data_IF_213949241181
#
_entry.id   IF_213949241181
#
_cell.length_a   1.000
_cell.length_b   1.000
_cell.length_c   1.000
_cell.angle_alpha   90.00
_cell.angle_beta   90.00
_cell.angle_gamma   90.00
#
_symmetry.space_group_name_H-M   'P 1'
#
loop_
_entity.id
_entity.type
_entity.pdbx_description
1 polymer ?
#
# COMPACT_ATOMS: atom_id res chain seq x y z
N UNK A 1 30.38 -6.83 -0.03
CA UNK A 1 29.39 -5.77 1.09
C UNK A 1 28.01 -6.15 1.13
N UNK A 2 27.49 -6.97 1.49
CA UNK A 2 26.37 -7.72 2.16
C UNK A 2 24.78 -6.38 2.19
N UNK A 3 24.69 -5.76 0.98
CA UNK A 3 23.54 -5.14 1.00
C UNK A 3 22.34 -5.47 1.18
N UNK A 4 22.39 -5.26 2.63
CA UNK A 4 20.67 -5.58 3.13
C UNK A 4 19.24 -4.69 2.82
N UNK A 5 18.72 -5.27 1.36
CA UNK A 5 18.37 -4.23 0.72
C UNK A 5 17.05 -4.06 1.69
N UNK A 6 16.41 -2.74 1.87
CA UNK A 6 15.50 -2.20 2.50
C UNK A 6 13.95 -2.08 1.62
N UNK A 7 12.80 -2.52 1.73
CA UNK A 7 11.61 -2.36 1.45
C UNK A 7 10.51 -2.38 1.92
N UNK A 8 9.97 -0.56 1.40
CA UNK A 8 9.48 0.35 1.74
C UNK A 8 8.08 -0.16 1.38
N UNK A 9 7.07 -0.36 2.12
CA UNK A 9 5.53 -0.38 1.57
C UNK A 9 4.51 0.24 1.74
N UNK A 10 4.15 1.28 0.97
CA UNK A 10 3.13 2.40 0.93
C UNK A 10 1.80 1.80 0.63
N UNK A 11 1.03 1.70 1.70
CA UNK A 11 -0.62 1.76 1.23
C UNK A 11 -1.35 3.15 1.73
N UNK A 12 -2.52 3.06 0.77
CA UNK A 12 -3.52 4.19 1.06
C UNK A 12 -4.30 3.63 2.52
N UNK A 13 -4.52 2.64 2.85
CA UNK A 13 -5.51 2.09 3.82
C UNK A 13 -4.73 1.78 5.23
N UNK A 14 -4.97 1.61 6.49
CA UNK A 14 -4.66 0.43 7.20
C UNK A 14 -5.65 0.17 8.61
N UNK A 15 -5.61 -0.99 9.22
CA UNK A 15 -6.49 -1.80 10.09
C UNK A 15 -6.60 -0.15 11.61
N UNK A 16 -8.05 -0.43 11.93
CA UNK A 16 -8.79 -1.47 11.41
C UNK A 16 -10.01 -1.34 10.48
N UNK A 17 -9.44 -0.50 9.55
CA UNK A 17 -10.40 -0.20 8.25
C UNK A 17 -9.86 -1.58 7.18
N UNK A 18 -10.65 -2.65 7.31
CA UNK A 18 -10.46 -3.86 6.38
C UNK A 18 -10.88 -3.65 5.10
N UNK A 19 -9.86 -3.25 4.45
CA UNK A 19 -9.81 -3.37 2.84
C UNK A 19 -8.77 -4.04 2.42
N UNK A 20 -9.07 -4.33 1.16
CA UNK A 20 -8.09 -4.97 0.58
C UNK A 20 -6.48 -4.29 0.82
N UNK A 21 -6.81 -3.02 0.81
CA UNK A 21 -5.14 -1.93 0.74
C UNK A 21 -4.65 -1.75 2.00
N UNK A 22 -5.51 -1.96 3.28
CA UNK A 22 -5.03 -2.19 4.48
C UNK A 22 -4.42 -3.60 4.95
N UNK A 23 -5.37 -4.65 4.56
CA UNK A 23 -4.64 -6.12 4.54
C UNK A 23 -3.79 -6.96 4.07
N UNK A 24 -3.26 -6.47 2.71
CA UNK A 24 -3.00 -6.98 1.84
C UNK A 24 -1.63 -7.13 2.31
N UNK A 25 -1.01 -5.48 2.04
CA UNK A 25 0.37 -4.86 2.22
C UNK A 25 0.73 -5.18 3.79
N UNK A 26 0.08 -5.69 4.84
CA UNK A 26 0.03 -5.69 5.86
C UNK A 26 0.53 -7.32 6.06
N UNK A 27 -0.07 -8.23 5.40
CA UNK A 27 0.45 -9.41 5.30
C UNK A 27 1.97 -9.56 4.41
N UNK A 28 1.72 -8.85 3.46
CA UNK A 28 3.03 -8.61 2.71
C UNK A 28 4.39 -8.41 3.24
N UNK A 29 4.09 -7.22 3.72
CA UNK A 29 5.31 -7.06 5.14
C UNK A 29 5.62 -7.86 5.98
N UNK A 30 4.25 -8.93 6.93
CA UNK A 30 4.66 -10.01 7.81
C UNK A 30 5.49 -11.47 7.17
N UNK A 31 5.01 -11.63 5.53
CA UNK A 31 6.17 -12.65 5.20
C UNK A 31 6.92 -12.85 3.84
N UNK A 32 7.31 -11.23 4.41
CA UNK A 32 8.58 -10.76 3.65
C UNK A 32 9.66 -10.63 4.90
N UNK A 33 8.95 -10.24 6.03
CA UNK A 33 10.40 -10.62 7.06
C UNK A 33 10.15 -12.09 7.23
N UNK A 34 9.05 -12.61 7.27
CA UNK A 34 9.15 -14.50 7.51
C UNK A 34 10.20 -14.76 6.58
N UNK A 35 10.58 -14.35 5.34
CA UNK A 35 11.38 -15.03 4.42
C UNK A 35 12.29 -14.96 4.88
N UNK A 36 12.98 -14.08 5.64
CA UNK A 36 14.57 -13.95 5.74
C UNK A 36 14.68 -12.18 5.49
N UNK A 37 13.70 -11.11 5.01
CA UNK A 37 14.17 -10.34 4.84
C UNK A 37 13.80 -9.28 5.76
N UNK A 38 14.51 -8.67 6.69
CA UNK A 38 14.90 -8.39 8.28
C UNK A 38 14.54 -6.95 7.90
N UNK A 39 15.13 -6.10 6.21
CA UNK A 39 14.86 -4.74 6.46
C UNK A 39 13.58 -4.34 5.93
N UNK A 40 12.17 -4.60 6.22
CA UNK A 40 11.00 -4.30 6.13
C UNK A 40 10.51 -2.71 6.78
N UNK A 41 9.77 -2.70 5.68
CA UNK A 41 8.94 -1.01 6.73
C UNK A 41 7.67 -1.06 6.10
N UNK A 42 6.65 -1.34 6.76
CA UNK A 42 4.92 -0.78 6.29
C UNK A 42 4.55 0.77 6.34
N UNK A 43 4.15 1.39 5.32
CA UNK A 43 4.27 2.42 5.72
C UNK A 43 2.77 2.65 6.10
N UNK A 44 1.85 3.61 6.30
CA UNK A 44 0.45 3.88 6.33
C UNK A 44 -0.28 5.12 6.64
N UNK A 45 -1.28 5.23 6.53
CA UNK A 45 -2.17 6.63 6.88
C UNK A 45 -2.23 6.73 8.49
N UNK A 46 -1.89 7.74 8.92
CA UNK A 46 -2.30 8.00 10.53
C UNK A 46 -3.58 9.12 10.12
N UNK A 47 -4.57 9.02 10.54
CA UNK A 47 -5.93 9.71 10.84
C UNK A 47 -5.91 11.02 11.49
N UNK A 48 -6.84 11.92 11.80
CA UNK A 48 -7.08 12.75 12.71
C UNK A 48 -8.31 11.76 13.24
N UNK A 49 -8.49 11.94 14.62
CA UNK A 49 -9.72 11.55 15.30
C UNK A 49 -11.07 11.76 14.84
N UNK A 50 -11.06 12.66 14.10
CA UNK A 50 -12.67 12.85 13.33
C UNK A 50 -12.63 12.09 12.07
N UNK A 51 -11.51 12.22 11.29
CA UNK A 51 -11.91 10.91 10.61
C UNK A 51 -11.48 9.51 11.08
N UNK A 52 -10.91 9.19 12.21
CA UNK A 52 -10.79 7.80 12.99
C UNK A 52 -12.26 7.27 13.18
N UNK A 53 -13.52 8.47 13.69
CA UNK A 53 -14.61 7.96 13.95
C UNK A 53 -15.65 8.27 12.67
N UNK A 54 -15.20 8.09 11.32
CA UNK A 54 -16.18 8.43 10.62
C UNK A 54 -15.64 6.52 9.70
N UNK A 55 -14.19 6.20 9.42
CA UNK A 55 -13.70 5.34 9.03
C UNK A 55 -13.63 3.85 9.50
N UNK A 56 -13.32 4.11 10.91
CA UNK A 56 -12.78 3.29 11.71
C UNK A 56 -14.72 2.23 12.35
N UNK A 57 -14.50 1.32 12.31
CA UNK A 57 -15.56 0.21 12.30
C UNK A 57 -15.89 0.03 14.08
N UNK A 58 -16.97 0.09 14.77
CA UNK A 58 -17.42 -0.37 16.02
C UNK A 58 -16.85 0.81 17.37
N UNK A 59 -16.90 1.79 16.99
CA UNK A 59 -16.33 3.14 17.53
C UNK A 59 -14.74 3.01 18.02
N UNK A 60 -14.18 2.05 17.45
CA UNK A 60 -12.67 2.00 17.28
C UNK A 60 -11.80 3.59 17.15
N UNK A 61 -10.97 3.90 18.10
CA UNK A 61 -10.42 5.12 17.63
C UNK A 61 -8.93 4.89 18.17
N UNK A 62 -7.94 5.55 18.43
CA UNK A 62 -6.68 5.56 18.82
C UNK A 62 -6.36 6.98 18.78
N UNK A 63 -5.45 7.43 20.11
CA UNK A 63 -4.93 8.71 21.05
C UNK A 63 -3.38 8.40 20.31
N UNK A 64 -2.56 7.57 19.42
CA UNK A 64 -1.59 7.71 19.09
C UNK A 64 -1.43 6.64 17.75
N UNK A 65 -0.23 7.02 17.47
CA UNK A 65 0.01 5.70 16.34
C UNK A 65 0.94 4.39 17.35
N UNK A 66 1.29 5.06 18.18
CA UNK A 66 2.01 3.58 18.79
C UNK A 66 1.07 2.94 19.54
N UNK A 67 -0.15 2.94 19.80
CA UNK A 67 -2.01 2.52 20.18
C UNK A 67 -2.06 1.33 19.16
N UNK A 68 -2.30 2.19 17.88
CA UNK A 68 -2.86 1.77 16.62
C UNK A 68 -1.89 0.61 15.79
N UNK A 69 -0.81 1.14 16.07
CA UNK A 69 0.24 0.13 15.73
C UNK A 69 0.16 -1.31 16.70
N UNK A 70 0.02 -1.50 18.17
CA UNK A 70 -0.15 -2.72 19.09
C UNK A 70 -1.36 -3.28 18.24
N UNK A 71 -2.27 -2.30 18.04
CA UNK A 71 -3.52 -3.25 17.67
C UNK A 71 -3.36 -3.96 16.50
N UNK A 72 -2.89 -3.21 15.42
CA UNK A 72 -2.21 -3.85 14.36
C UNK A 72 -1.41 -5.13 14.20
N UNK A 73 -0.30 -5.17 15.18
CA UNK A 73 0.70 -6.19 15.57
C UNK A 73 -0.11 -7.44 15.95
N UNK A 74 -1.11 -7.15 17.00
CA UNK A 74 -1.83 -8.28 17.48
C UNK A 74 -3.01 -8.92 16.48
N UNK A 75 -3.48 -8.14 15.87
CA UNK A 75 -4.49 -7.97 15.07
C UNK A 75 -3.51 -9.19 14.29
N UNK A 76 -2.63 -8.50 13.38
CA UNK A 76 -2.09 -9.49 12.82
C UNK A 76 -1.12 -11.03 13.31
N UNK A 77 -0.50 -10.83 13.92
CA UNK A 77 -0.06 -12.26 14.76
C UNK A 77 -0.89 -13.28 15.11
N UNK A 78 -2.41 -12.76 16.00
CA UNK A 78 -3.22 -13.93 16.04
C UNK A 78 -3.72 -14.51 15.14
N UNK A 79 -3.66 -13.74 13.58
CA UNK A 79 -3.65 -14.55 12.49
C UNK A 79 -2.60 -15.36 11.79
N UNK A 80 -1.88 -15.12 11.06
CA UNK A 80 -0.13 -15.90 11.06
C UNK A 80 0.45 -16.50 11.89
N UNK A 81 0.13 -16.61 13.02
CA UNK A 81 1.07 -17.55 14.12
C UNK A 81 2.50 -17.41 14.08
N UNK A 82 3.02 -15.94 14.05
CA UNK A 82 4.09 -15.87 13.97
C UNK A 82 4.47 -14.03 14.40
N UNK A 83 5.75 -13.91 15.21
CA UNK A 83 5.86 -12.83 15.95
C UNK A 83 6.32 -11.90 14.11
N UNK A 84 5.67 -10.60 14.72
CA UNK A 84 5.73 -9.64 13.42
C UNK A 84 7.12 -8.51 13.38
N UNK A 85 8.24 -9.01 12.91
CA UNK A 85 9.21 -8.20 13.13
C UNK A 85 9.97 -6.82 12.38
N UNK A 86 9.29 -6.49 11.78
CA UNK A 86 9.03 -5.75 10.26
C UNK A 86 8.54 -4.34 10.71
N UNK A 87 9.45 -2.91 10.26
CA UNK A 87 8.61 -1.53 10.80
C UNK A 87 7.29 -1.72 10.54
N UNK A 88 6.66 -0.38 11.44
CA UNK A 88 5.50 0.23 11.11
C UNK A 88 5.70 1.53 10.81
N UNK A 89 5.78 2.60 10.13
CA UNK A 89 5.95 4.10 10.00
C UNK A 89 4.59 4.57 9.65
N UNK A 90 4.38 5.63 10.23
CA UNK A 90 2.99 6.35 9.75
C UNK A 90 3.41 7.77 9.00
N UNK A 91 2.22 8.09 8.01
CA UNK A 91 2.02 9.43 7.50
C UNK A 91 0.72 10.18 7.67
N UNK A 92 0.77 11.32 7.48
CA UNK A 92 -0.10 12.19 7.60
C UNK A 92 -1.33 11.93 6.15
N UNK A 93 -2.38 11.14 6.61
CA UNK A 93 -3.53 11.02 6.06
C UNK A 93 -4.95 11.55 6.14
N UNK A 94 -6.07 12.11 5.38
CA UNK A 94 -6.99 12.64 5.51
C UNK A 94 -8.10 12.05 4.62
N UNK A 95 -9.08 11.58 5.53
CA UNK A 95 -10.68 11.20 4.90
C UNK A 95 -11.20 12.02 3.67
N UNK A 96 -11.31 11.87 2.77
CA UNK A 96 -12.50 12.53 1.65
C UNK A 96 -13.56 11.82 1.91
N UNK A 97 -14.65 12.52 2.04
CA UNK A 97 -16.02 12.02 1.98
C UNK A 97 -16.75 11.93 0.32
N UNK A 98 -15.99 12.73 -0.22
CA UNK A 98 -16.62 12.70 -1.95
C UNK A 98 -16.03 11.43 -2.25
N UNK A 99 -15.08 10.57 -2.41
CA UNK A 99 -14.27 10.09 -2.74
C UNK A 99 -14.29 8.29 -2.21
N UNK A 100 -14.48 8.42 -0.74
CA UNK A 100 -14.85 7.46 0.21
C UNK A 100 -13.64 6.58 0.23
N UNK A 101 -11.96 7.18 0.59
CA UNK A 101 -11.67 7.21 0.38
C UNK A 101 -10.03 8.05 1.06
N UNK A 102 -9.14 7.48 1.91
CA UNK A 102 -8.26 8.08 2.41
C UNK A 102 -6.86 8.85 1.93
N UNK A 103 -6.90 10.21 1.80
CA UNK A 103 -5.85 11.13 0.89
C UNK A 103 -4.40 10.56 1.33
N UNK A 104 -3.19 10.78 0.77
CA UNK A 104 -2.31 11.13 1.61
C UNK A 104 -2.12 12.55 1.92
N UNK A 105 -1.58 13.11 2.39
CA UNK A 105 -1.43 14.60 2.53
C UNK A 105 0.52 14.69 2.71
N UNK A 106 0.74 15.28 1.88
CA UNK A 106 2.10 16.20 1.61
C UNK A 106 3.48 14.94 1.10
N UNK A 107 4.33 15.10 1.07
CA UNK A 107 5.34 14.44 0.46
C UNK A 107 5.50 12.60 1.41
N UNK A 108 4.49 12.07 1.13
CA UNK A 108 4.76 10.16 2.04
C UNK A 108 6.07 9.93 1.73
N UNK A 109 7.07 10.33 0.56
CA UNK A 109 8.65 9.54 0.19
C UNK A 109 9.17 9.91 1.05
N UNK A 110 9.01 10.86 2.00
CA UNK A 110 10.43 11.77 2.89
C UNK A 110 10.48 10.61 4.27
N UNK A 111 9.15 9.66 4.38
CA UNK A 111 8.84 9.06 5.47
C UNK A 111 10.41 7.72 5.55
N UNK A 112 10.81 7.60 4.68
CA UNK A 112 11.87 6.76 4.71
C UNK A 112 13.21 7.52 4.46
N UNK A 113 14.12 7.91 4.92
CA UNK A 113 15.51 8.25 4.71
C UNK A 113 16.29 7.69 3.75
N UNK A 114 17.38 9.05 3.11
CA UNK A 114 17.35 8.75 1.67
C UNK A 114 18.60 7.29 1.36
N UNK A 115 19.17 7.54 2.82
CA UNK A 115 20.04 5.88 2.76
C UNK A 115 19.48 4.87 2.82
N UNK A 116 17.91 4.87 3.45
CA UNK A 116 17.18 3.59 3.04
C UNK A 116 16.22 3.74 1.74
N UNK A 117 16.48 4.25 1.03
CA UNK A 117 15.60 4.20 0.16
C UNK A 117 15.85 3.64 -0.86
N UNK A 118 16.11 2.45 -0.95
CA UNK A 118 16.32 0.93 -1.53
C UNK A 118 15.18 0.69 -2.54
N UNK A 119 13.93 0.38 -1.93
CA UNK A 119 12.84 -0.25 -2.85
C UNK A 119 11.67 0.17 -2.20
N UNK A 120 10.51 0.71 -3.00
CA UNK A 120 9.51 1.15 -2.52
C UNK A 120 8.23 0.32 -3.71
N UNK A 121 7.60 -0.60 -2.83
CA UNK A 121 6.35 -1.07 -3.52
C UNK A 121 5.46 0.25 -3.39
N UNK A 122 4.67 0.71 -4.00
CA UNK A 122 3.48 1.53 -3.77
C UNK A 122 2.08 0.61 -4.00
N UNK A 123 0.94 0.56 -3.02
CA UNK A 123 0.07 -0.46 -2.91
C UNK A 123 -1.24 0.44 -3.49
N UNK A 124 -1.95 0.16 -4.76
CA UNK A 124 -2.48 1.79 -5.81
C UNK A 124 -1.82 3.16 -5.65
N UNK A 125 -0.85 2.49 -6.55
CA UNK A 125 0.36 3.78 -7.03
C UNK A 125 -0.76 4.75 -7.50
N UNK A 126 -1.42 4.90 -8.10
CA UNK A 126 -2.17 6.06 -8.65
C UNK A 126 -2.91 6.30 -7.83
N UNK A 127 -3.50 6.15 -6.54
CA UNK A 127 -4.74 6.77 -5.14
C UNK A 127 -3.05 7.66 -4.67
N UNK A 128 -2.10 6.45 -3.91
CA UNK A 128 -0.96 7.37 -3.48
C UNK A 128 -0.26 8.40 -4.43
N UNK A 129 -0.70 8.48 -5.47
CA UNK A 129 0.16 9.91 -6.27
C UNK A 129 -0.42 10.80 -6.63
N UNK A 130 -2.13 11.04 -6.33
CA UNK A 130 -3.12 11.45 -7.10
C UNK A 130 -3.02 12.98 -6.70
N UNK A 131 -3.21 14.01 -5.31
CA UNK A 131 -2.94 14.90 -5.10
C UNK A 131 -1.91 15.45 -4.77
N UNK A 132 -0.83 14.77 -4.40
CA UNK A 132 0.50 14.92 -3.54
C UNK A 132 1.68 14.29 -4.60
N UNK A 133 2.63 14.92 -5.08
CA UNK A 133 3.33 14.45 -5.33
C UNK A 133 4.85 14.51 -4.33
N UNK A 134 5.17 12.91 -4.25
CA UNK A 134 6.57 13.29 -3.38
C UNK A 134 8.08 13.60 -4.18
N UNK A 135 9.24 13.58 -3.89
CA UNK A 135 10.33 13.49 -4.87
C UNK A 135 10.07 12.20 -5.89
N UNK A 136 10.32 12.78 -7.18
CA UNK A 136 10.38 11.63 -7.99
C UNK A 136 10.81 10.62 -7.82
N UNK A 137 9.55 9.32 -7.38
CA UNK A 137 9.84 8.23 -6.88
C UNK A 137 10.66 7.74 -7.43
N UNK A 138 10.89 7.35 -8.59
CA UNK A 138 12.33 6.85 -9.13
C UNK A 138 13.40 7.91 -9.04
N UNK A 139 13.44 8.78 -8.71
CA UNK A 139 15.05 9.17 -8.65
C UNK A 139 15.25 8.97 -6.92
N UNK A 140 14.08 9.28 -6.00
CA UNK A 140 14.93 8.76 -4.78
C UNK A 140 14.75 7.29 -4.38
N UNK A 141 14.08 6.11 -4.77
CA UNK A 141 14.07 5.08 -4.83
C UNK A 141 14.90 4.05 -6.23
N UNK A 142 15.79 3.18 -5.68
CA UNK A 142 16.41 2.72 -6.62
C UNK A 142 15.42 1.83 -7.98
N UNK A 143 14.66 1.32 -7.28
CA UNK A 143 13.25 0.30 -7.38
C UNK A 143 12.14 0.40 -7.06
N UNK A 144 10.92 1.13 -7.81
CA UNK A 144 9.30 1.71 -7.32
C UNK A 144 8.56 0.53 -8.12
N UNK A 145 7.58 -0.40 -7.34
CA UNK A 145 6.90 -1.31 -8.17
C UNK A 145 5.90 -0.77 -7.36
N UNK A 146 4.54 -0.66 -8.36
CA UNK A 146 3.33 -0.17 -8.30
C UNK A 146 2.82 -1.28 -8.44
N UNK A 147 1.48 -1.96 -7.28
CA UNK A 147 0.76 -2.89 -7.14
C UNK A 147 -0.66 -2.13 -7.46
N UNK A 148 -1.38 -2.28 -8.32
CA UNK A 148 -2.59 -2.27 -8.66
C UNK A 148 -3.53 -2.96 -8.09
N UNK A 149 -4.33 -2.68 -6.49
CA UNK A 149 -5.68 -3.52 -6.08
C UNK A 149 -6.81 -3.36 -6.82
N UNK A 150 -7.36 -2.12 -7.09
CA UNK A 150 -8.85 -1.86 -7.69
C UNK A 150 -8.72 -1.81 -8.97
N UNK A 151 -9.62 -2.93 -9.80
CA UNK A 151 -10.07 -2.61 -11.59
C UNK A 151 -11.31 -1.78 -11.07
N UNK A 152 -10.46 -0.36 -10.99
CA UNK A 152 -11.30 0.80 -11.83
C UNK A 152 -12.31 0.66 -12.45
N UNK A 153 -11.72 -0.48 -13.41
CA UNK A 153 -12.03 0.07 -15.08
C UNK A 153 -13.79 -1.16 -15.01
N UNK A 154 -13.85 -2.06 -13.81
CA UNK A 154 -14.80 -2.63 -13.59
C UNK A 154 -16.25 -1.73 -12.65
N UNK A 155 -15.77 -0.61 -12.17
CA UNK A 155 -16.80 -0.08 -11.60
C UNK A 155 -17.37 0.91 -12.47
N UNK A 156 -16.54 1.70 -13.32
CA UNK A 156 -16.29 2.73 -14.41
C UNK A 156 -17.24 2.26 -15.30
N UNK A 157 -16.98 0.77 -15.91
CA UNK A 157 -18.25 0.51 -16.83
C UNK A 157 -19.88 0.32 -16.66
N UNK A 158 -19.92 0.34 -15.28
CA UNK A 158 -21.68 0.09 -14.92
C UNK A 158 -21.51 1.44 -14.83
N UNK A 159 -21.00 2.91 -15.35
CA UNK A 159 -21.72 4.07 -15.62
C UNK A 159 -21.97 4.31 -17.05
N UNK A 160 -23.20 5.86 -17.18
CA UNK A 160 -23.46 5.74 -18.49
C UNK A 160 -21.97 6.63 -19.23
N UNK A 161 -21.73 6.03 -20.03
CA UNK A 161 -20.52 6.31 -21.35
C UNK A 161 -19.63 5.58 -20.27
N UNK A 162 -19.73 4.26 -19.61
CA UNK A 162 -18.40 3.99 -18.81
C UNK A 162 -17.46 3.38 -20.09
N UNK A 163 -17.65 2.74 -21.07
CA UNK A 163 -16.73 2.10 -21.75
C UNK A 163 -15.63 3.38 -21.98
N UNK A 164 -16.00 4.51 -22.65
CA UNK A 164 -14.70 5.48 -22.88
C UNK A 164 -14.34 6.17 -21.48
N UNK A 165 -15.14 6.29 -20.50
CA UNK A 165 -14.59 6.72 -19.22
C UNK A 165 -13.32 5.71 -18.65
N UNK A 166 -13.74 4.17 -18.66
CA UNK A 166 -13.12 3.12 -18.33
C UNK A 166 -11.68 3.16 -19.13
N UNK A 167 -11.87 3.78 -20.64
CA UNK A 167 -10.85 3.42 -21.76
C UNK A 167 -9.84 4.92 -21.16
N UNK A 168 -10.14 6.09 -20.91
CA UNK A 168 -9.67 7.48 -20.36
C UNK A 168 -8.69 6.98 -19.19
N UNK A 169 -9.62 6.56 -18.05
CA UNK A 169 -9.09 6.25 -16.31
C UNK A 169 -8.27 5.27 -17.17
N UNK A 170 -8.25 4.31 -17.41
CA UNK A 170 -7.30 3.12 -18.24
C UNK A 170 -5.69 4.26 -18.52
N UNK A 171 -5.82 4.83 -19.55
CA UNK A 171 -5.08 5.17 -19.73
C UNK A 171 -3.89 6.26 -18.86
N UNK A 172 -4.90 7.46 -17.67
CA UNK A 172 -4.53 8.23 -17.00
C UNK A 172 -3.62 7.30 -15.91
N UNK A 173 -4.43 6.34 -15.33
CA UNK A 173 -3.59 5.61 -14.55
C UNK A 173 -2.19 4.79 -14.84
N UNK A 174 -2.21 4.21 -15.85
CA UNK A 174 -1.07 3.77 -16.49
C UNK A 174 0.13 4.85 -17.16
N UNK A 175 0.12 6.17 -17.05
CA UNK A 175 0.27 7.08 -17.40
C UNK A 175 0.87 7.62 -16.37
N UNK A 176 0.46 7.55 -14.89
CA UNK A 176 0.20 8.26 -13.65
C UNK A 176 1.35 7.72 -13.00
N UNK A 177 0.59 6.08 -13.44
CA UNK A 177 2.26 4.92 -12.58
C UNK A 177 3.47 4.92 -13.39
N UNK A 178 2.92 4.97 -14.77
CA UNK A 178 4.73 4.91 -15.39
C UNK A 178 5.86 5.88 -15.12
N UNK A 179 5.38 7.14 -14.55
CA UNK A 179 5.99 8.09 -13.83
C UNK A 179 6.38 7.93 -12.73
N UNK A 180 5.52 6.90 -11.61
CA UNK A 180 5.76 6.85 -10.66
C UNK A 180 6.74 5.60 -10.56
N UNK A 181 6.11 4.64 -10.81
CA UNK A 181 7.00 3.22 -11.24
C UNK A 181 8.06 2.70 -12.16
N UNK A 182 8.96 1.97 -11.74
CA UNK A 182 9.74 1.14 -12.65
C UNK A 182 9.19 0.40 -13.53
N UNK A 183 8.53 -0.49 -12.62
CA UNK A 183 7.32 -2.20 -12.88
C UNK A 183 6.03 -1.73 -12.15
N UNK A 184 5.37 -2.29 -12.90
CA UNK A 184 3.96 -2.39 -12.63
C UNK A 184 3.24 -4.23 -12.34
N UNK A 185 2.71 -4.20 -11.52
CA UNK A 185 1.74 -5.49 -11.08
C UNK A 185 0.65 -5.28 -10.85
N UNK A 186 -0.51 -6.35 -11.20
CA UNK A 186 -2.14 -6.22 -10.85
C UNK A 186 -2.32 -7.13 -10.22
N UNK A 187 -2.75 -6.94 -8.88
CA UNK A 187 -3.61 -7.98 -7.95
C UNK A 187 -4.51 -9.49 -8.59
N UNK A 188 -5.50 -8.24 -9.10
CA UNK A 188 -6.34 -9.51 -9.64
C UNK A 188 -6.00 -10.71 -10.90
N UNK A 189 -4.87 -10.19 -11.37
CA UNK A 189 -3.97 -10.98 -12.21
C UNK A 189 -3.47 -12.57 -11.59
N UNK A 190 -2.77 -11.72 -10.49
CA UNK A 190 -2.08 -13.05 -9.34
C UNK A 190 -2.83 -13.75 -8.46
N UNK A 191 -4.44 -13.32 -8.43
CA UNK A 191 -5.39 -14.44 -8.05
C UNK A 191 -6.02 -15.01 -9.20
N UNK A 192 -6.39 -15.14 -9.74
CA UNK A 192 -7.27 -15.44 -11.22
C UNK A 192 -6.24 -16.55 -11.88
N UNK A 193 -4.73 -16.53 -11.84
CA UNK A 193 -4.09 -17.82 -12.21
C UNK A 193 -4.18 -18.80 -11.44
N UNK A 194 -4.28 -18.44 -9.74
CA UNK A 194 -4.57 -19.88 -8.64
C UNK A 194 -5.54 -19.77 -7.69
N UNK A 195 -6.22 -20.58 -7.62
CA UNK A 195 -7.41 -20.31 -6.54
C UNK A 195 -6.16 -21.33 -5.42
N UNK A 196 -5.48 -20.55 -4.74
CA UNK A 196 -4.96 -21.11 -3.27
C UNK A 196 -3.81 -20.54 -2.82
N UNK A 197 -3.63 -19.52 -1.63
CA UNK A 197 -2.58 -19.38 -1.24
C UNK A 197 -1.95 -17.31 -1.56
N UNK A 198 -2.24 -16.86 -0.75
CA UNK A 198 -1.24 -15.53 -0.47
C UNK A 198 -0.24 -15.80 -0.87
N UNK A 199 1.09 -16.75 -0.37
CA UNK A 199 2.17 -16.92 -0.82
C UNK A 199 2.45 -16.59 -2.13
N UNK A 200 1.63 -16.89 -3.12
CA UNK A 200 2.29 -15.93 -5.02
C UNK A 200 2.41 -15.44 -4.80
N UNK A 201 1.48 -14.21 -3.99
CA UNK A 201 1.83 -13.05 -4.02
C UNK A 201 2.90 -11.94 -3.70
N UNK A 202 3.45 -12.70 -2.68
CA UNK A 202 4.68 -12.72 -2.13
C UNK A 202 5.80 -13.35 -2.91
N UNK A 203 5.39 -14.56 -3.81
CA UNK A 203 6.09 -14.93 -4.81
C UNK A 203 6.62 -14.21 -5.79
N UNK A 204 5.53 -13.32 -6.71
CA UNK A 204 5.38 -12.69 -7.90
C UNK A 204 6.43 -11.17 -7.15
N UNK A 205 6.00 -10.93 -5.75
CA UNK A 205 6.91 -9.95 -5.68
C UNK A 205 8.74 -10.07 -5.49
N UNK A 206 8.51 -11.13 -4.83
CA UNK A 206 10.58 -12.21 -4.65
C UNK A 206 11.25 -11.76 -6.85
N UNK A 207 10.12 -12.33 -7.07
CA UNK A 207 10.46 -12.41 -8.70
C UNK A 207 10.71 -11.09 -9.23
N UNK A 208 9.64 -9.92 -9.11
CA UNK A 208 10.27 -8.91 -9.24
C UNK A 208 11.39 -8.10 -9.04
N UNK A 209 11.62 -8.65 -7.46
CA UNK A 209 12.96 -8.19 -6.51
C UNK A 209 14.23 -8.89 -7.73
N UNK A 210 14.08 -10.16 -8.17
CA UNK A 210 15.21 -10.28 -8.81
C UNK A 210 16.08 -9.88 -10.01
#
# INVERSE_FOLDING_TARGET
MDWKRHIAIFTTASLPWLTGTAVNPLFRAAYLYKSGIKNVTLVIPWLSLKDQKVVYPNNITFDSPAEQEKYIRQWLEDRVGFASGFSIKFYPGKFSRDKRSILAVGDISEIIPDNDADIAVLEEPEHLTWFHHGKRWKTKFKLVIGIIHTNYLAYVKREKNGNLQAFLLKYLNNWVVGIYCHKVSYFFFTINIYVSSVYLGILYCLLLLQ
#
